data_IF_878727268646
#
_entry.id   IF_878727268646
#
_cell.length_a   1.000
_cell.length_b   1.000
_cell.length_c   1.000
_cell.angle_alpha   90.00
_cell.angle_beta   90.00
_cell.angle_gamma   90.00
#
_symmetry.space_group_name_H-M   'P 1'
#
loop_
_entity.id
_entity.type
_entity.pdbx_description
1 polymer ?
#
# COMPACT_ATOMS: atom_id res chain seq x y z
N UNK A 1 -28.90 -46.40 1.09
CA UNK A 1 -29.66 -44.97 0.50
C UNK A 1 -29.48 -44.57 1.64
N UNK A 2 -29.67 -42.96 1.41
CA UNK A 2 -28.93 -41.68 2.50
C UNK A 2 -27.39 -41.81 2.87
N UNK A 3 -26.63 -40.95 2.05
CA UNK A 3 -25.64 -40.46 2.73
C UNK A 3 -25.57 -39.36 2.82
N UNK A 4 -24.66 -38.42 3.47
CA UNK A 4 -24.34 -37.11 3.89
C UNK A 4 -23.30 -36.75 3.65
N UNK A 5 -22.95 -35.24 2.77
CA UNK A 5 -21.55 -34.30 3.03
C UNK A 5 -21.84 -33.97 4.72
N UNK A 6 -20.58 -33.40 4.48
CA UNK A 6 -19.56 -32.15 4.86
C UNK A 6 -18.72 -32.41 5.92
N UNK A 7 -17.13 -32.21 5.29
CA UNK A 7 -16.62 -30.80 5.31
C UNK A 7 -15.20 -31.32 4.48
N UNK A 8 -14.79 -30.16 3.85
CA UNK A 8 -14.05 -30.19 2.88
C UNK A 8 -12.76 -29.48 3.00
N UNK A 9 -11.21 -29.66 3.36
CA UNK A 9 -9.82 -29.16 3.45
C UNK A 9 -9.54 -28.37 1.87
N UNK A 10 -9.53 -26.95 1.61
CA UNK A 10 -8.47 -26.43 1.30
C UNK A 10 -7.86 -26.80 -0.03
N UNK A 11 -8.30 -26.62 -1.17
CA UNK A 11 -7.98 -26.60 -2.47
C UNK A 11 -8.45 -25.34 -2.93
N UNK A 12 -7.69 -24.16 -2.57
CA UNK A 12 -8.12 -22.40 -3.57
C UNK A 12 -6.41 -22.49 -3.49
N UNK A 13 -5.26 -22.03 -4.90
CA UNK A 13 -4.72 -21.42 -4.91
C UNK A 13 -4.71 -20.97 -6.81
N UNK A 14 -3.72 -20.51 -7.31
CA UNK A 14 -3.69 -19.40 -8.50
C UNK A 14 -3.77 -20.67 -9.64
N UNK A 15 -4.74 -20.14 -10.46
CA UNK A 15 -5.20 -20.86 -11.39
C UNK A 15 -4.90 -19.86 -12.71
N UNK A 16 -4.44 -20.31 -13.56
CA UNK A 16 -3.89 -19.40 -14.48
C UNK A 16 -4.22 -18.93 -16.16
N UNK A 17 -4.62 -17.66 -16.26
CA UNK A 17 -5.37 -17.60 -17.72
C UNK A 17 -5.87 -15.92 -17.68
N UNK A 18 -6.08 -15.47 -19.24
CA UNK A 18 -4.98 -14.96 -20.58
C UNK A 18 -5.88 -13.93 -21.30
N UNK A 19 -4.86 -12.84 -21.91
CA UNK A 19 -5.01 -12.16 -22.90
C UNK A 19 -4.03 -12.00 -24.14
N UNK A 20 -4.65 -11.06 -25.29
CA UNK A 20 -3.41 -12.13 -26.44
C UNK A 20 -3.13 -10.90 -27.19
N UNK A 21 -2.06 -9.85 -26.87
CA UNK A 21 -1.53 -8.88 -27.51
C UNK A 21 -0.12 -8.79 -27.29
N UNK A 22 0.69 -9.15 -26.03
CA UNK A 22 1.77 -9.02 -26.03
C UNK A 22 3.12 -10.28 -27.09
N UNK A 23 2.19 -11.04 -28.00
CA UNK A 23 3.15 -11.65 -28.90
C UNK A 23 3.92 -11.20 -29.91
N UNK A 24 3.16 -9.79 -30.28
CA UNK A 24 3.77 -9.05 -31.73
C UNK A 24 5.11 -8.14 -31.14
N UNK A 25 5.94 -7.66 -29.99
CA UNK A 25 6.54 -7.28 -29.95
C UNK A 25 7.67 -7.93 -29.01
N UNK A 26 8.08 -9.06 -29.19
CA UNK A 26 9.32 -9.42 -28.75
C UNK A 26 9.77 -10.96 -29.37
N UNK A 27 9.85 -10.33 -31.08
CA UNK A 27 9.85 -11.55 -31.65
C UNK A 27 11.77 -11.31 -32.08
N UNK A 28 12.49 -11.70 -31.28
CA UNK A 28 13.68 -12.24 -32.38
C UNK A 28 13.54 -13.55 -33.07
N UNK A 29 14.30 -13.64 -33.67
CA UNK A 29 14.65 -15.18 -34.39
C UNK A 29 14.86 -16.18 -33.98
N UNK A 30 14.13 -17.28 -34.00
CA UNK A 30 14.84 -18.71 -33.58
C UNK A 30 15.81 -19.35 -34.89
N UNK A 31 17.04 -19.29 -34.54
CA UNK A 31 17.56 -20.17 -34.80
C UNK A 31 18.69 -21.04 -33.72
N UNK A 32 18.67 -22.14 -33.35
CA UNK A 32 18.90 -23.21 -32.74
C UNK A 32 19.91 -23.01 -31.82
N UNK A 33 20.38 -22.02 -30.91
CA UNK A 33 20.80 -21.69 -29.45
C UNK A 33 20.30 -20.64 -29.21
N UNK A 34 20.16 -21.43 -27.37
CA UNK A 34 19.62 -20.99 -26.47
C UNK A 34 18.54 -20.55 -26.48
N UNK A 35 17.01 -20.79 -26.37
CA UNK A 35 16.05 -20.15 -25.80
C UNK A 35 15.97 -19.60 -24.37
N UNK A 36 16.87 -18.71 -24.59
CA UNK A 36 16.53 -17.91 -22.76
C UNK A 36 15.52 -17.47 -22.53
N UNK A 37 14.59 -18.18 -22.19
CA UNK A 37 12.99 -17.82 -21.33
C UNK A 37 12.70 -17.59 -20.38
N UNK A 38 11.69 -16.14 -20.25
CA UNK A 38 11.16 -16.37 -18.73
C UNK A 38 10.78 -17.82 -18.26
N UNK A 39 10.54 -17.24 -16.76
CA UNK A 39 10.13 -18.99 -16.26
C UNK A 39 8.51 -18.71 -16.34
N UNK A 40 7.83 -17.77 -16.80
CA UNK A 40 6.62 -17.97 -17.30
C UNK A 40 6.27 -18.75 -18.76
N UNK A 41 7.61 -18.07 -19.30
CA UNK A 41 7.40 -19.24 -21.10
C UNK A 41 7.24 -19.82 -21.26
N UNK A 42 8.26 -20.65 -20.25
CA UNK A 42 8.51 -21.87 -20.03
C UNK A 42 7.96 -22.52 -19.61
N UNK A 43 7.11 -22.12 -18.53
CA UNK A 43 5.27 -22.98 -18.12
C UNK A 43 4.58 -22.61 -18.31
N UNK A 44 4.39 -22.03 -20.01
CA UNK A 44 3.90 -21.97 -20.84
C UNK A 44 3.83 -22.94 -21.85
N UNK A 45 5.09 -22.83 -22.36
CA UNK A 45 5.47 -24.21 -23.38
C UNK A 45 5.54 -25.83 -22.84
N UNK A 46 5.44 -25.75 -21.60
CA UNK A 46 5.50 -27.12 -20.89
C UNK A 46 4.07 -27.56 -20.55
N UNK A 47 3.47 -26.26 -20.65
CA UNK A 47 1.98 -26.52 -19.95
C UNK A 47 2.11 -26.56 -18.70
N UNK A 48 2.69 -26.23 -17.43
CA UNK A 48 3.14 -26.72 -16.51
C UNK A 48 1.76 -26.49 -15.42
N UNK A 49 1.88 -27.49 -14.48
CA UNK A 49 0.35 -27.75 -13.65
C UNK A 49 0.59 -27.58 -12.29
N UNK A 50 -0.29 -26.78 -11.51
CA UNK A 50 -0.40 -26.66 -10.07
C UNK A 50 -0.67 -27.86 -9.51
N UNK A 51 -0.37 -27.85 -7.98
CA UNK A 51 -0.90 -29.07 -6.87
C UNK A 51 -2.44 -29.07 -7.28
N UNK A 52 -3.66 -28.44 -7.33
CA UNK A 52 -4.83 -28.67 -7.43
C UNK A 52 -5.19 -28.91 -9.29
N UNK A 53 -4.01 -29.39 -9.98
CA UNK A 53 -3.84 -29.67 -11.48
C UNK A 53 -4.08 -28.38 -12.46
N UNK A 54 -4.32 -27.07 -12.02
CA UNK A 54 -4.85 -25.73 -13.11
C UNK A 54 -3.24 -25.25 -13.39
N UNK A 55 -3.20 -25.05 -14.73
CA UNK A 55 -2.39 -24.36 -15.26
C UNK A 55 -1.61 -23.24 -14.38
N UNK A 56 -0.18 -23.55 -14.38
CA UNK A 56 0.65 -22.59 -13.19
C UNK A 56 0.89 -20.96 -14.07
N UNK A 57 0.80 -20.74 -14.90
CA UNK A 57 1.36 -19.43 -15.50
C UNK A 57 0.23 -18.75 -16.24
N UNK A 58 0.13 -17.48 -16.19
CA UNK A 58 -1.25 -16.05 -15.97
C UNK A 58 -0.77 -15.59 -17.49
N UNK A 59 -1.56 -15.58 -18.20
CA UNK A 59 -1.31 -14.71 -19.57
C UNK A 59 -2.47 -13.01 -18.74
N UNK A 60 -3.08 -12.85 -17.83
CA UNK A 60 -3.70 -11.78 -16.94
C UNK A 60 -3.10 -11.87 -15.76
N UNK A 61 -2.66 -11.06 -15.17
CA UNK A 61 -2.48 -10.83 -13.71
C UNK A 61 -3.88 -10.08 -13.00
N UNK A 62 -3.92 -10.11 -11.55
CA UNK A 62 -4.86 -8.74 -11.03
C UNK A 62 -4.08 -7.82 -10.20
N UNK A 63 -2.83 -8.63 -9.86
CA UNK A 63 -1.70 -7.60 -9.02
C UNK A 63 -0.22 -7.71 -10.02
N UNK A 64 0.23 -6.29 -10.19
CA UNK A 64 1.82 -6.69 -10.24
C UNK A 64 2.22 -6.56 -8.67
N UNK A 65 3.35 -7.84 -8.37
CA UNK A 65 4.22 -7.54 -6.87
C UNK A 65 5.28 -6.63 -6.88
N UNK A 66 5.33 -5.49 -6.49
CA UNK A 66 6.82 -5.02 -6.30
C UNK A 66 7.09 -5.36 -5.01
N UNK A 67 8.60 -6.01 -4.98
CA UNK A 67 9.11 -6.53 -3.56
C UNK A 67 10.75 -6.14 -3.50
N UNK A 68 11.46 -6.49 -2.22
CA UNK A 68 13.00 -6.59 -2.02
C UNK A 68 12.81 -8.65 -2.59
N UNK A 69 14.10 -8.23 -3.67
CA UNK A 69 14.34 -9.82 -3.88
C UNK A 69 15.31 -10.67 -2.68
N UNK A 70 15.50 -9.98 -1.83
CA UNK A 70 16.42 -10.41 -0.78
C UNK A 70 15.79 -11.05 0.31
N UNK A 71 14.23 -11.35 0.11
CA UNK A 71 13.25 -11.74 1.06
C UNK A 71 13.29 -13.24 1.09
N UNK A 72 12.86 -14.08 2.01
CA UNK A 72 12.60 -15.35 2.30
C UNK A 72 11.01 -15.83 1.24
N UNK A 73 11.26 -16.74 0.88
CA UNK A 73 9.95 -16.95 -0.16
C UNK A 73 8.91 -17.24 0.67
N UNK A 74 9.14 -18.47 1.63
CA UNK A 74 7.85 -18.10 2.39
C UNK A 74 7.26 -17.13 3.26
N UNK A 75 7.80 -16.14 3.65
CA UNK A 75 7.80 -14.81 4.27
C UNK A 75 6.86 -13.88 2.96
N UNK A 76 7.39 -14.18 2.23
CA UNK A 76 6.94 -13.50 0.85
C UNK A 76 5.65 -13.77 0.52
N UNK A 77 5.13 -15.10 0.68
CA UNK A 77 3.86 -15.95 0.29
C UNK A 77 3.12 -15.55 1.59
N UNK A 78 3.82 -15.33 2.64
CA UNK A 78 2.89 -15.02 3.59
C UNK A 78 2.31 -13.67 3.76
N UNK A 79 3.11 -12.87 3.58
CA UNK A 79 2.83 -11.32 3.11
C UNK A 79 1.83 -11.25 2.19
N UNK A 80 1.68 -11.79 1.03
CA UNK A 80 0.68 -12.44 -0.48
C UNK A 80 -1.30 -12.83 0.00
N UNK A 81 -0.40 -13.81 1.02
CA UNK A 81 -1.95 -14.69 1.45
C UNK A 81 -2.44 -13.98 2.56
N UNK A 82 -1.69 -13.08 3.64
CA UNK A 82 -2.42 -11.85 4.61
C UNK A 82 -2.87 -11.16 3.85
N UNK A 83 -2.38 -10.68 2.45
CA UNK A 83 -3.32 -9.56 2.14
C UNK A 83 -4.48 -10.13 1.26
N UNK A 84 -4.24 -11.32 0.89
CA UNK A 84 -5.46 -11.88 -0.22
C UNK A 84 -6.60 -12.38 0.89
N UNK A 85 -6.46 -12.89 2.14
CA UNK A 85 -7.22 -13.36 2.80
C UNK A 85 -8.17 -12.04 3.97
N UNK A 86 -7.45 -10.78 3.24
CA UNK A 86 -8.04 -9.29 3.89
C UNK A 86 -8.85 -8.52 2.66
N UNK A 87 -8.26 -8.93 1.26
CA UNK A 87 -9.16 -8.38 0.01
C UNK A 87 -9.22 -9.00 -0.96
N UNK A 88 -9.00 -10.43 -0.82
CA UNK A 88 -9.36 -11.13 -2.14
C UNK A 88 -10.99 -11.38 -1.34
N UNK A 89 -11.87 -11.85 -2.99
CA UNK A 89 -12.96 -11.70 -2.65
C UNK A 89 -13.13 -13.18 -2.78
N UNK A 90 -14.17 -14.14 -3.01
CA UNK A 90 -14.36 -15.78 -2.92
C UNK A 90 -13.80 -16.13 -4.46
N UNK A 91 -12.75 -15.04 -5.00
CA UNK A 91 -12.36 -15.60 -6.25
C UNK A 91 -10.50 -15.41 -6.60
N UNK A 92 -10.09 -16.44 -7.45
CA UNK A 92 -8.73 -16.63 -6.70
C UNK A 92 -7.97 -15.53 -7.64
N UNK A 93 -7.10 -14.98 -6.81
CA UNK A 93 -6.09 -13.39 -7.15
C UNK A 93 -5.19 -14.28 -7.73
N UNK A 94 -4.72 -13.02 -8.94
CA UNK A 94 -3.23 -13.67 -9.59
C UNK A 94 -2.37 -12.55 -9.76
N UNK A 95 -1.26 -13.27 -9.57
CA UNK A 95 -0.11 -11.99 -9.27
C UNK A 95 0.78 -12.22 -10.31
N UNK A 96 1.42 -11.13 -10.76
CA UNK A 96 2.86 -10.76 -11.68
C UNK A 96 3.41 -10.39 -10.81
N UNK A 97 4.81 -11.49 -10.44
CA UNK A 97 6.20 -11.30 -10.06
C UNK A 97 7.32 -11.10 -11.08
N UNK A 98 8.15 -10.32 -11.27
CA UNK A 98 9.12 -10.22 -11.78
C UNK A 98 10.07 -11.35 -11.89
N UNK A 99 10.23 -11.73 -11.25
CA UNK A 99 11.33 -12.67 -11.01
C UNK A 99 10.94 -14.00 -11.61
N UNK A 100 9.58 -13.81 -12.19
CA UNK A 100 9.60 -15.65 -13.41
C UNK A 100 8.88 -14.65 -14.57
N UNK A 101 8.51 -13.28 -14.69
CA UNK A 101 7.66 -13.14 -16.08
C UNK A 101 8.24 -12.15 -16.45
N UNK A 102 9.54 -11.31 -15.84
CA UNK A 102 10.99 -10.88 -16.75
C UNK A 102 12.01 -11.79 -16.98
N UNK A 103 12.58 -11.80 -18.48
CA UNK A 103 13.09 -12.66 -18.91
C UNK A 103 14.74 -12.71 -17.91
N UNK A 104 15.18 -12.78 -16.83
CA UNK A 104 16.00 -12.68 -16.04
C UNK A 104 17.74 -12.95 -16.97
N UNK A 105 17.34 -14.19 -17.85
CA UNK A 105 18.44 -14.18 -18.67
C UNK A 105 19.03 -12.97 -19.68
N UNK A 106 18.22 -12.03 -19.66
CA UNK A 106 18.64 -10.86 -20.47
C UNK A 106 18.40 -9.63 -20.16
N UNK A 107 17.36 -9.46 -18.75
CA UNK A 107 17.18 -8.79 -18.35
C UNK A 107 18.02 -7.38 -17.64
N UNK A 108 19.65 -7.82 -17.72
CA UNK A 108 20.36 -7.08 -17.24
C UNK A 108 21.24 -6.42 -18.82
N UNK A 109 20.65 -6.70 -19.83
CA UNK A 109 20.37 -6.03 -20.95
C UNK A 109 19.61 -4.73 -21.81
N UNK A 110 18.78 -5.01 -21.25
CA UNK A 110 17.84 -4.19 -21.40
C UNK A 110 18.06 -2.70 -21.36
N UNK A 111 17.64 -1.80 -21.75
CA UNK A 111 18.03 -0.36 -22.01
C UNK A 111 17.02 0.20 -21.06
N UNK A 112 17.55 1.40 -20.44
CA UNK A 112 16.28 2.24 -19.87
C UNK A 112 15.45 2.71 -20.09
N UNK A 113 15.26 2.92 -21.51
CA UNK A 113 13.77 3.05 -22.42
C UNK A 113 12.86 2.10 -22.35
N UNK A 114 13.14 0.91 -22.39
CA UNK A 114 12.68 -0.89 -22.40
C UNK A 114 12.01 -0.46 -20.92
N UNK A 115 12.76 -0.52 -19.88
CA UNK A 115 12.03 -0.10 -18.52
C UNK A 115 11.41 0.83 -18.16
N UNK A 116 11.44 2.16 -19.00
CA UNK A 116 10.58 3.51 -19.27
C UNK A 116 9.14 3.53 -19.76
N UNK A 117 9.43 2.42 -20.53
CA UNK A 117 8.01 2.07 -21.38
C UNK A 117 7.68 0.89 -21.35
N UNK A 118 8.33 -0.16 -21.67
CA UNK A 118 7.64 -1.39 -21.75
C UNK A 118 6.93 -2.24 -20.35
N UNK A 119 8.07 -2.35 -19.56
CA UNK A 119 7.80 -2.85 -17.89
C UNK A 119 6.73 -1.53 -17.84
N UNK A 120 6.77 0.00 -17.71
CA UNK A 120 5.93 0.79 -17.09
C UNK A 120 4.44 0.52 -17.52
N UNK A 121 4.62 -0.02 -19.09
CA UNK A 121 3.28 -0.29 -19.24
C UNK A 121 2.66 -1.25 -19.09
N UNK A 122 3.20 -2.67 -19.24
CA UNK A 122 3.02 -3.92 -18.08
C UNK A 122 2.33 -3.72 -17.11
N UNK A 123 3.04 -2.73 -16.21
CA UNK A 123 2.55 -2.41 -14.66
C UNK A 123 1.11 -1.60 -14.82
N UNK A 124 1.15 -0.87 -15.78
CA UNK A 124 -0.34 0.03 -16.13
C UNK A 124 -1.46 -1.25 -16.29
N UNK A 125 -1.04 -1.89 -17.14
CA UNK A 125 -1.62 -2.84 -18.05
C UNK A 125 -2.43 -4.00 -16.69
N UNK A 126 -2.05 -4.45 -16.20
CA UNK A 126 -2.26 -4.93 -14.60
C UNK A 126 -3.25 -4.00 -13.99
N UNK A 127 -2.64 -2.79 -13.50
CA UNK A 127 -3.59 -1.80 -13.58
C UNK A 127 -4.04 -1.57 -11.72
N UNK A 128 -2.98 -2.38 -10.92
CA UNK A 128 -2.76 -2.54 -9.75
C UNK A 128 -2.09 -3.45 -9.50
N UNK A 129 -1.28 -2.70 -8.24
CA UNK A 129 0.63 -2.81 -7.54
C UNK A 129 0.21 -2.62 -6.47
N UNK A 130 0.77 -4.31 -5.64
CA UNK A 130 0.87 -4.50 -4.18
C UNK A 130 2.26 -4.33 -3.62
N UNK A 131 2.74 -4.15 -3.25
CA UNK A 131 3.87 -3.45 -2.05
C UNK A 131 4.20 -4.76 -1.45
N UNK A 132 5.09 -5.68 -1.55
CA UNK A 132 5.38 -6.49 0.09
C UNK A 132 6.27 -5.93 0.40
N UNK A 133 5.78 -5.42 1.74
CA UNK A 133 6.90 -4.60 2.47
C UNK A 133 7.23 -4.80 4.06
N UNK A 134 8.68 -5.35 4.31
CA UNK A 134 8.80 -5.81 5.55
C UNK A 134 10.25 -4.72 5.88
N UNK A 135 10.81 -5.22 7.00
CA UNK A 135 9.89 -4.64 8.02
C UNK A 135 8.92 -3.69 8.36
N UNK A 136 8.10 -3.27 9.03
CA UNK A 136 6.92 -1.91 8.81
C UNK A 136 7.40 -0.89 9.51
N UNK A 137 8.40 -0.96 10.01
CA UNK A 137 9.51 0.27 10.92
C UNK A 137 10.29 0.75 10.03
N UNK A 138 10.93 0.10 9.15
CA UNK A 138 12.39 0.43 7.83
C UNK A 138 11.61 -0.31 6.98
N UNK A 139 11.01 -0.33 5.91
CA UNK A 139 10.52 -0.91 5.04
C UNK A 139 11.99 -1.49 3.68
N UNK A 140 12.55 -2.32 3.79
CA UNK A 140 13.17 -2.59 3.03
C UNK A 140 13.50 -2.21 1.37
N UNK A 141 11.88 -2.75 0.58
CA UNK A 141 11.81 -2.06 -0.75
C UNK A 141 11.83 -0.70 -0.83
N UNK A 142 11.85 0.41 0.24
CA UNK A 142 12.07 1.74 -0.07
C UNK A 142 13.48 2.05 -0.03
N UNK A 143 14.06 1.38 0.29
CA UNK A 143 15.52 1.40 0.24
C UNK A 143 15.89 0.82 -1.02
N UNK A 144 15.27 0.33 -2.28
CA UNK A 144 15.93 -0.42 -3.23
C UNK A 144 15.17 0.29 -4.68
N UNK A 145 16.50 0.64 -5.34
CA UNK A 145 15.94 1.46 -6.29
C UNK A 145 15.16 1.35 -7.31
N UNK A 146 14.90 -0.11 -8.31
CA UNK A 146 13.82 -0.48 -8.76
C UNK A 146 12.80 -0.70 -8.06
N UNK A 147 12.54 -0.70 -6.99
CA UNK A 147 11.36 -1.02 -6.04
C UNK A 147 10.41 0.76 -5.91
N UNK A 148 11.33 1.41 -5.51
CA UNK A 148 10.90 2.85 -6.21
C UNK A 148 10.50 3.10 -7.82
N UNK A 149 11.53 2.51 -8.50
CA UNK A 149 10.91 2.63 -10.12
C UNK A 149 9.72 2.47 -10.10
N UNK A 150 9.51 1.13 -9.45
CA UNK A 150 8.09 0.33 -9.39
C UNK A 150 7.08 1.34 -9.09
N UNK A 151 7.15 1.94 -7.80
CA UNK A 151 6.23 2.53 -7.29
C UNK A 151 5.89 3.77 -8.09
N UNK A 152 7.00 4.38 -9.03
CA UNK A 152 7.09 5.08 -9.86
C UNK A 152 6.02 4.95 -10.81
N UNK A 153 6.24 3.77 -11.90
CA UNK A 153 5.44 3.09 -13.18
C UNK A 153 4.19 2.85 -12.54
N UNK A 154 3.33 2.55 -11.35
CA UNK A 154 2.47 2.18 -11.03
C UNK A 154 1.93 3.37 -10.65
N UNK A 155 2.55 4.85 -10.59
CA UNK A 155 2.06 6.19 -10.39
C UNK A 155 1.37 7.03 -11.58
N UNK A 156 2.50 7.01 -12.65
CA UNK A 156 2.48 7.13 -14.13
C UNK A 156 1.28 6.65 -14.64
N UNK A 157 1.00 5.63 -14.62
CA UNK A 157 -0.08 4.63 -15.33
C UNK A 157 -1.07 4.68 -14.92
N UNK A 158 -1.85 5.52 -13.23
CA UNK A 158 -3.06 5.74 -12.56
C UNK A 158 -3.55 4.12 -11.54
N UNK A 159 -2.45 3.29 -11.90
CA UNK A 159 -2.51 1.64 -11.14
C UNK A 159 -2.84 1.96 -9.69
N UNK A 160 -3.71 1.13 -9.38
CA UNK A 160 -4.13 1.33 -7.71
C UNK A 160 -2.74 0.17 -6.60
N UNK A 161 -2.64 1.04 -5.39
CA UNK A 161 -1.56 0.79 -4.89
C UNK A 161 -2.08 0.25 -3.38
N UNK A 162 -1.50 -0.89 -3.02
CA UNK A 162 -1.98 -1.57 -1.53
C UNK A 162 -0.76 -2.05 -1.34
N UNK A 163 -0.75 -2.34 0.14
CA UNK A 163 0.44 -3.32 0.69
C UNK A 163 0.37 -4.36 1.17
N UNK A 164 1.25 -5.45 0.87
CA UNK A 164 0.88 -6.68 1.38
C UNK A 164 1.92 -6.96 2.74
N UNK A 165 2.13 -7.33 3.76
CA UNK A 165 2.79 -7.43 5.27
C UNK A 165 2.44 -9.05 5.65
N UNK A 166 3.64 -9.56 5.76
CA UNK A 166 2.83 -10.92 6.92
C UNK A 166 2.17 -10.98 8.22
N UNK A 167 1.48 -11.33 8.68
CA UNK A 167 0.32 -11.42 9.28
C UNK A 167 1.24 -10.76 11.04
N UNK A 168 2.36 -11.16 11.31
CA UNK A 168 3.26 -11.02 12.82
C UNK A 168 3.47 -9.67 12.38
N UNK A 169 3.83 -8.87 11.21
CA UNK A 169 4.42 -7.26 10.68
C UNK A 169 2.60 -6.34 10.66
N UNK A 170 1.92 -7.03 10.10
CA UNK A 170 0.34 -6.76 9.83
C UNK A 170 0.13 -6.08 11.26
N UNK A 171 0.34 -7.06 12.43
CA UNK A 171 -0.22 -7.28 13.55
C UNK A 171 0.47 -6.22 14.69
N UNK A 172 1.77 -6.02 14.26
CA UNK A 172 2.44 -4.68 15.15
C UNK A 172 2.14 -3.82 14.54
N UNK A 173 2.40 -3.44 13.18
CA UNK A 173 1.88 -1.85 12.45
C UNK A 173 0.45 -1.52 12.90
N UNK A 174 -0.40 -2.90 13.31
CA UNK A 174 -1.91 -2.29 13.91
C UNK A 174 -2.09 -2.07 15.28
N UNK A 175 -0.35 -2.43 16.16
CA UNK A 175 -0.64 -1.84 17.09
C UNK A 175 -0.21 -0.62 17.66
N UNK A 176 0.98 -0.60 16.55
CA UNK A 176 1.55 0.58 16.71
C UNK A 176 0.66 1.85 15.87
N UNK A 177 -0.15 1.76 15.24
CA UNK A 177 -1.68 2.61 14.77
C UNK A 177 -2.07 3.42 15.77
N UNK A 178 -2.80 2.49 17.03
CA UNK A 178 -2.70 2.91 18.12
C UNK A 178 -1.72 3.80 19.44
N UNK A 179 -1.30 2.69 19.52
CA UNK A 179 -0.05 2.99 20.80
C UNK A 179 1.21 4.00 20.52
N UNK A 180 1.06 4.15 19.39
CA UNK A 180 2.54 4.73 18.75
C UNK A 180 2.81 5.67 17.45
N UNK A 181 1.43 6.26 17.18
CA UNK A 181 1.30 6.88 16.16
C UNK A 181 2.42 7.29 15.27
N UNK A 182 3.40 8.28 16.19
CA UNK A 182 4.53 8.70 15.69
C UNK A 182 5.39 8.17 14.93
N UNK A 183 5.76 7.03 15.35
CA UNK A 183 6.67 5.94 14.70
C UNK A 183 6.24 5.41 13.07
N UNK A 184 4.94 5.31 12.98
CA UNK A 184 4.11 5.17 12.02
C UNK A 184 4.41 5.86 11.32
N UNK A 185 4.17 7.12 11.67
CA UNK A 185 4.55 8.40 10.55
C UNK A 185 6.23 8.79 10.22
N UNK A 186 7.05 8.33 11.45
CA UNK A 186 8.72 8.74 11.53
C UNK A 186 8.78 7.29 10.42
N UNK A 187 8.43 5.67 10.04
CA UNK A 187 8.33 5.12 9.24
C UNK A 187 8.46 5.41 7.51
N UNK A 188 7.74 5.59 7.38
CA UNK A 188 6.66 6.66 6.15
C UNK A 188 7.97 8.18 6.12
N UNK A 189 8.14 8.97 6.65
CA UNK A 189 9.03 10.07 6.10
C UNK A 189 10.67 9.67 5.58
N UNK A 190 10.90 8.33 6.33
CA UNK A 190 12.23 7.76 6.19
C UNK A 190 12.74 7.53 4.71
N UNK A 191 11.28 7.46 3.94
CA UNK A 191 11.93 7.24 2.13
C UNK A 191 12.63 8.41 2.03
N UNK A 192 13.77 8.07 0.93
CA UNK A 192 14.92 8.64 0.31
C UNK A 192 15.54 8.03 -1.12
N UNK A 193 14.47 7.89 -1.78
CA UNK A 193 14.76 7.78 -3.28
C UNK A 193 16.53 8.14 -3.85
N UNK A 194 17.37 8.98 -2.92
CA UNK A 194 18.57 9.42 -3.33
C UNK A 194 19.74 8.49 -2.81
N UNK A 195 19.25 7.38 -1.58
CA UNK A 195 19.79 6.91 -1.11
C UNK A 195 19.26 5.00 -1.57
N UNK A 196 18.22 5.25 -2.01
CA UNK A 196 18.28 3.79 -2.71
C UNK A 196 19.24 3.38 -3.63
N UNK A 197 19.49 2.33 -3.51
CA UNK A 197 19.96 1.00 -4.13
C UNK A 197 19.49 -0.52 -5.12
N UNK A 198 20.39 -0.64 -6.23
CA UNK A 198 20.38 -1.82 -6.65
C UNK A 198 21.57 -3.05 -6.13
N UNK A 199 21.55 -3.66 -6.82
CA UNK A 199 23.04 -4.52 -6.66
C UNK A 199 24.16 -4.11 -7.40
N UNK A 200 23.50 -4.37 -8.58
CA UNK A 200 24.87 -3.76 -9.09
C UNK A 200 25.05 -2.07 -9.20
N UNK A 201 26.25 -1.48 -9.48
CA UNK A 201 26.33 -0.09 -9.42
C UNK A 201 25.33 1.12 -10.63
N UNK A 202 25.86 -0.06 -11.71
CA UNK A 202 25.16 0.29 -13.04
C UNK A 202 23.47 0.23 -13.07
N UNK A 203 23.04 -0.14 -12.60
CA UNK A 203 21.44 0.05 -12.27
C UNK A 203 21.05 0.98 -11.39
N UNK A 204 21.96 0.89 -10.51
CA UNK A 204 21.43 2.09 -9.83
C UNK A 204 21.67 3.82 -10.48
N UNK A 205 22.98 3.43 -11.32
CA UNK A 205 22.83 4.80 -11.71
C UNK A 205 22.56 5.24 -12.78
N UNK A 206 21.50 3.90 -13.70
CA UNK A 206 20.87 3.88 -14.79
C UNK A 206 19.91 4.53 -14.53
N UNK A 207 18.94 3.99 -13.51
CA UNK A 207 17.68 4.24 -12.99
C UNK A 207 17.79 5.88 -11.70
N UNK A 208 19.16 6.22 -11.18
CA UNK A 208 18.82 7.10 -11.09
C UNK A 208 18.48 8.62 -11.73
N UNK A 209 19.70 8.78 -13.28
CA UNK A 209 19.74 9.16 -13.90
C UNK A 209 18.34 9.72 -14.59
N UNK A 210 17.71 8.51 -14.78
CA UNK A 210 16.14 8.65 -15.80
C UNK A 210 15.52 9.25 -14.65
N UNK A 211 15.80 8.74 -13.34
CA UNK A 211 14.84 9.77 -12.30
C UNK A 211 15.40 10.90 -12.61
N UNK A 212 16.29 11.46 -12.43
CA UNK A 212 17.18 13.06 -12.83
C UNK A 212 16.27 13.63 -14.06
N UNK A 213 16.07 12.89 -14.58
CA UNK A 213 15.86 13.50 -16.13
C UNK A 213 14.57 13.74 -16.28
N UNK A 214 13.42 12.73 -15.81
CA UNK A 214 11.92 13.02 -15.43
C UNK A 214 11.23 13.65 -14.61
N UNK A 215 11.21 12.83 -13.54
CA UNK A 215 10.00 13.73 -12.17
C UNK A 215 11.58 14.46 -11.06
N UNK A 216 12.59 13.94 -10.96
CA UNK A 216 13.44 14.38 -9.95
C UNK A 216 13.29 13.97 -8.38
N UNK A 217 14.12 13.74 -7.86
CA UNK A 217 14.34 12.57 -6.29
C UNK A 217 13.42 13.58 -5.87
N UNK A 218 13.41 15.17 -5.25
CA UNK A 218 12.17 15.77 -4.04
C UNK A 218 10.90 15.00 -5.14
N UNK A 219 10.35 15.68 -6.16
CA UNK A 219 8.87 14.87 -6.51
C UNK A 219 8.74 14.05 -6.17
N UNK A 220 9.85 12.93 -6.66
CA UNK A 220 9.47 11.40 -6.41
C UNK A 220 9.38 10.99 -5.08
N UNK A 221 10.72 11.59 -3.94
CA UNK A 221 9.99 11.54 -2.01
C UNK A 221 8.79 11.90 -2.04
N UNK A 222 8.22 13.00 -2.25
CA UNK A 222 7.09 13.39 -2.04
C UNK A 222 5.86 12.59 -2.91
N UNK A 223 6.14 11.98 -3.50
CA UNK A 223 5.01 11.05 -4.63
C UNK A 223 4.80 10.07 -3.80
N UNK A 224 6.07 9.49 -3.49
CA UNK A 224 6.00 8.10 -2.71
C UNK A 224 6.01 7.85 -0.97
N UNK A 225 6.10 9.00 -0.62
CA UNK A 225 5.26 9.24 0.69
C UNK A 225 4.30 9.76 0.66
N UNK A 226 3.43 10.26 -0.09
CA UNK A 226 1.89 10.84 -0.46
C UNK A 226 1.47 9.40 -0.34
N UNK A 227 1.72 8.27 -1.56
CA UNK A 227 1.08 7.04 -2.03
C UNK A 227 1.15 6.48 -0.39
N UNK A 228 2.32 6.21 0.53
CA UNK A 228 2.27 5.15 1.53
C UNK A 228 1.32 6.56 2.32
N UNK A 229 0.88 7.49 2.77
CA UNK A 229 0.43 8.24 3.67
C UNK A 229 -1.33 7.81 3.05
N UNK A 230 -1.35 7.69 1.89
CA UNK A 230 -2.62 7.90 1.94
C UNK A 230 -3.40 6.04 1.71
N UNK A 231 -2.55 5.23 1.97
CA UNK A 231 -2.67 3.47 1.87
C UNK A 231 -2.69 3.42 3.35
N UNK A 232 -1.85 3.94 4.07
CA UNK A 232 -2.05 4.14 5.41
C UNK A 232 -3.21 4.92 6.36
N UNK A 233 -3.57 5.98 5.73
CA UNK A 233 -5.13 6.31 6.26
C UNK A 233 -5.74 5.29 5.65
N UNK A 234 -5.67 5.24 4.42
CA UNK A 234 -7.16 4.08 4.34
C UNK A 234 -7.16 2.54 5.06
N UNK A 235 -5.84 2.22 5.56
CA UNK A 235 -5.80 1.32 6.41
C UNK A 235 -6.01 1.26 7.93
N UNK A 236 -5.98 2.77 8.92
CA UNK A 236 -6.88 3.20 9.70
C UNK A 236 -8.31 3.27 9.90
N UNK A 237 -8.44 4.08 8.89
CA UNK A 237 -10.17 4.34 8.51
C UNK A 237 -11.11 2.34 8.63
N UNK A 238 -10.81 1.64 7.91
CA UNK A 238 -10.72 0.21 8.09
C UNK A 238 -10.65 -0.57 9.26
N UNK A 239 -9.47 -0.28 10.11
CA UNK A 239 -9.12 -0.76 11.31
C UNK A 239 -10.32 -0.12 12.66
N UNK A 240 -10.32 1.81 12.23
CA UNK A 240 -11.30 1.71 12.96
C UNK A 240 -12.62 1.65 12.88
N UNK A 241 -13.11 1.44 11.45
CA UNK A 241 -14.70 1.23 11.22
C UNK A 241 -14.76 -0.85 11.83
N UNK A 242 -13.67 -1.65 11.93
CA UNK A 242 -14.04 -2.76 12.41
C UNK A 242 -14.23 -2.29 13.53
N UNK A 243 -13.10 -1.74 14.64
CA UNK A 243 -13.53 -1.14 16.08
C UNK A 243 -15.01 -0.58 16.31
N UNK A 244 -15.93 0.35 15.42
CA UNK A 244 -17.22 0.46 15.70
C UNK A 244 -17.87 -0.66 15.57
N UNK A 245 -17.67 -1.90 14.86
CA UNK A 245 -18.64 -2.74 14.29
C UNK A 245 -18.49 -3.60 15.49
N UNK A 246 -17.05 -3.89 15.93
CA UNK A 246 -17.02 -4.96 17.17
C UNK A 246 -16.75 -3.91 18.17
N UNK A 247 -17.63 -2.99 18.56
CA UNK A 247 -17.36 -2.06 19.99
C UNK A 247 -17.89 -2.69 21.19
N UNK A 248 -16.93 -2.48 22.21
CA UNK A 248 -17.05 -2.69 23.72
C UNK A 248 -17.19 -1.75 24.62
N UNK A 249 -17.05 -2.59 26.16
CA UNK A 249 -17.10 -0.95 26.77
C UNK A 249 -15.17 -1.01 27.01
N UNK A 250 -14.66 -2.26 26.73
CA UNK A 250 -13.12 -2.45 27.03
C UNK A 250 -12.42 -1.42 26.02
N UNK A 251 -12.63 -1.71 24.47
CA UNK A 251 -12.09 -0.89 23.77
C UNK A 251 -12.02 0.27 22.92
N UNK A 252 -13.06 0.84 24.08
CA UNK A 252 -13.27 2.63 23.38
C UNK A 252 -11.85 3.23 23.45
N UNK A 253 -10.99 3.01 24.73
CA UNK A 253 -9.93 4.13 24.44
C UNK A 253 -8.85 4.44 23.02
N UNK A 254 -8.82 2.34 22.78
CA UNK A 254 -8.05 2.59 21.89
C UNK A 254 -8.91 2.53 20.59
N UNK A 255 -10.05 2.63 20.21
CA UNK A 255 -10.83 3.15 19.33
C UNK A 255 -11.10 4.51 18.87
N UNK A 256 -11.24 5.46 20.31
CA UNK A 256 -11.06 6.75 20.40
C UNK A 256 -9.72 7.47 19.65
N UNK A 257 -8.20 6.72 20.39
CA UNK A 257 -7.12 7.03 19.98
C UNK A 257 -6.73 6.51 18.79
N UNK A 258 -7.26 5.72 17.78
CA UNK A 258 -7.17 5.40 16.91
C UNK A 258 -7.73 6.69 15.97
N UNK A 259 -9.07 7.19 16.27
CA UNK A 259 -9.62 7.88 15.48
C UNK A 259 -9.43 9.40 15.41
N UNK A 260 -8.68 10.23 17.04
CA UNK A 260 -7.20 10.89 16.89
C UNK A 260 -6.40 11.03 15.98
N UNK A 261 -5.91 10.13 15.96
CA UNK A 261 -4.56 9.89 15.12
C UNK A 261 -5.03 9.43 13.53
N UNK A 262 -6.10 9.08 13.22
CA UNK A 262 -6.30 9.48 11.75
C UNK A 262 -7.08 11.02 11.44
N UNK A 263 -7.91 11.30 12.32
CA UNK A 263 -8.06 12.96 12.42
C UNK A 263 -7.11 13.81 11.50
N UNK A 264 -5.60 13.95 12.82
CA UNK A 264 -4.31 14.40 12.32
C UNK A 264 -4.07 14.32 11.21
N UNK A 265 -4.22 12.78 11.02
CA UNK A 265 -3.13 12.05 9.68
C UNK A 265 -3.89 12.94 8.45
N UNK A 266 -5.29 13.30 9.01
CA UNK A 266 -6.05 13.92 7.10
C UNK A 266 -6.02 15.21 7.19
N UNK A 267 -5.24 15.66 8.78
CA UNK A 267 -5.53 17.60 8.31
C UNK A 267 -3.57 17.63 8.13
N UNK A 268 -2.64 16.75 8.52
CA UNK A 268 -1.02 17.02 8.10
C UNK A 268 -1.22 16.59 6.55
N UNK A 269 -2.26 15.88 5.95
CA UNK A 269 -2.16 15.37 5.00
C UNK A 269 -3.10 16.37 3.92
N UNK A 270 -3.60 17.14 4.44
CA UNK A 270 -4.55 18.18 4.01
C UNK A 270 -5.92 18.13 3.52
N UNK A 271 -6.60 16.61 3.79
CA UNK A 271 -7.72 16.42 3.98
C UNK A 271 -8.35 17.43 5.06
N UNK A 272 -8.54 18.22 5.33
CA UNK A 272 -8.98 19.12 6.13
C UNK A 272 -10.51 18.99 6.67
N UNK A 273 -11.43 18.66 5.62
CA UNK A 273 -12.52 17.76 5.86
C UNK A 273 -13.15 16.43 6.69
N UNK A 274 -12.15 15.65 5.57
CA UNK A 274 -11.62 14.09 6.37
C UNK A 274 -11.71 14.23 7.55
N UNK A 275 -10.48 15.43 8.20
CA UNK A 275 -10.12 15.70 10.06
C UNK A 275 -11.20 16.04 10.43
N UNK A 276 -11.91 16.81 10.57
CA UNK A 276 -13.12 17.58 10.56
C UNK A 276 -14.05 16.69 11.10
N UNK A 277 -14.30 15.63 10.03
CA UNK A 277 -15.59 14.71 10.35
C UNK A 277 -15.04 14.10 11.24
N UNK A 278 -14.15 13.39 11.68
CA UNK A 278 -13.56 12.28 12.60
C UNK A 278 -13.37 12.79 14.27
N UNK A 279 -13.06 14.51 14.20
CA UNK A 279 -12.76 14.86 15.32
C UNK A 279 -14.59 15.63 15.71
N UNK A 280 -15.46 15.59 14.86
CA UNK A 280 -16.76 15.88 15.32
C UNK A 280 -17.37 14.27 15.66
N UNK A 281 -17.37 13.05 15.20
CA UNK A 281 -17.63 12.28 15.62
C UNK A 281 -17.01 11.96 17.06
N UNK A 282 -15.50 12.19 17.15
CA UNK A 282 -14.63 11.81 18.54
C UNK A 282 -14.76 12.58 19.41
N UNK A 283 -15.60 14.07 19.10
CA UNK A 283 -16.23 14.66 20.31
C UNK A 283 -17.66 14.32 20.95
N UNK A 284 -18.71 14.03 19.33
CA UNK A 284 -19.90 12.81 20.03
C UNK A 284 -19.59 11.74 20.80
N UNK A 285 -18.63 11.32 20.70
CA UNK A 285 -18.72 9.97 21.42
C UNK A 285 -17.90 10.41 22.56
N UNK A 286 -17.26 11.34 22.97
CA UNK A 286 -16.94 11.18 24.64
C UNK A 286 -17.50 12.19 25.22
N UNK A 287 -18.71 12.96 24.57
CA UNK A 287 -19.55 13.57 25.40
C UNK A 287 -20.51 12.29 26.06
N UNK A 288 -20.94 11.65 25.18
CA UNK A 288 -21.39 10.10 25.37
C UNK A 288 -20.92 8.85 26.24
N UNK A 289 -19.71 8.50 26.25
CA UNK A 289 -18.68 7.96 27.31
C UNK A 289 -18.49 8.73 28.41
N UNK A 290 -18.31 9.61 28.67
CA UNK A 290 -17.60 10.49 30.12
C UNK A 290 -18.57 11.39 30.33
N UNK A 291 -19.85 12.04 29.71
CA UNK A 291 -20.19 13.63 30.08
C UNK A 291 -19.81 14.27 29.61
N UNK A 292 -20.16 15.67 29.47
CA UNK A 292 -19.56 17.08 29.17
C UNK A 292 -18.07 17.35 29.48
N UNK A 293 -17.65 17.27 28.71
CA UNK A 293 -15.86 17.05 28.62
C UNK A 293 -15.16 17.85 29.32
N UNK A 294 -14.23 17.13 30.30
CA UNK A 294 -13.07 17.56 30.35
C UNK A 294 -12.38 18.67 29.70
N UNK A 295 -11.99 20.20 29.67
CA UNK A 295 -11.57 20.70 28.95
C UNK A 295 -10.35 20.91 28.07
N UNK A 296 -9.28 20.25 28.72
CA UNK A 296 -7.94 20.04 27.93
C UNK A 296 -8.06 19.27 26.01
N UNK A 297 -9.33 18.93 26.20
CA UNK A 297 -9.23 17.57 25.20
C UNK A 297 -10.00 18.51 24.00
N UNK A 298 -10.78 19.61 24.67
CA UNK A 298 -11.75 20.65 23.46
C UNK A 298 -10.76 22.14 23.29
N UNK A 299 -9.82 21.89 23.57
CA UNK A 299 -8.50 23.16 22.87
C UNK A 299 -7.77 22.46 21.15
N UNK A 300 -7.89 21.36 21.68
CA UNK A 300 -7.06 20.89 20.23
C UNK A 300 -8.46 20.76 19.15
N UNK A 301 -9.36 20.65 19.50
CA UNK A 301 -10.40 20.39 18.24
C UNK A 301 -10.26 22.07 18.09
N UNK A 302 -10.58 23.02 18.81
CA UNK A 302 -11.23 24.39 18.86
C UNK A 302 -9.75 25.23 17.98
N UNK A 303 -8.54 24.77 18.39
CA UNK A 303 -7.26 24.88 17.49
C UNK A 303 -7.54 25.02 16.03
N UNK A 304 -7.54 23.33 15.78
CA UNK A 304 -7.75 22.64 14.51
C UNK A 304 -8.94 23.16 13.83
N UNK A 305 -10.34 23.52 14.41
CA UNK A 305 -11.21 24.89 13.92
C UNK A 305 -11.14 25.81 12.93
N UNK A 306 -10.26 26.74 14.36
CA UNK A 306 -9.88 28.47 14.31
C UNK A 306 -9.05 28.27 13.17
N UNK A 307 -7.84 27.38 13.16
CA UNK A 307 -6.85 27.05 11.96
C UNK A 307 -7.07 26.69 10.77
N UNK A 308 -8.60 26.14 10.29
CA UNK A 308 -9.32 25.70 9.64
C UNK A 308 -10.22 26.89 9.02
N UNK A 309 -10.72 27.73 9.69
CA UNK A 309 -11.05 29.11 9.38
C UNK A 309 -10.68 30.29 8.66
N UNK A 310 -9.35 30.37 9.26
CA UNK A 310 -7.91 30.78 8.98
C UNK A 310 -7.92 30.51 7.50
N UNK A 311 -8.28 29.69 6.62
CA UNK A 311 -8.06 29.84 5.35
C UNK A 311 -8.90 29.96 4.52
N UNK A 312 -10.05 31.39 4.56
CA UNK A 312 -10.79 31.83 4.12
C UNK A 312 -11.85 31.41 3.13
N UNK A 313 -12.49 30.96 3.80
CA UNK A 313 -14.58 30.59 3.98
C UNK A 313 -15.11 31.39 5.01
N UNK A 314 -15.80 32.44 4.83
CA UNK A 314 -16.26 33.16 6.21
C UNK A 314 -17.30 32.22 6.13
N UNK A 315 -18.58 32.44 7.58
CA UNK A 315 -19.08 33.95 7.72
C UNK A 315 -18.92 34.40 9.28
N UNK A 316 -18.99 35.44 9.33
CA UNK A 316 -18.44 36.31 10.73
C UNK A 316 -19.66 36.01 12.19
N UNK A 317 -19.37 35.06 12.27
CA UNK A 317 -20.21 34.64 13.85
C UNK A 317 -19.68 33.95 14.66
N UNK A 318 -17.90 33.56 14.87
CA UNK A 318 -17.43 33.21 15.88
C UNK A 318 -16.69 33.69 17.26
N UNK A 319 -16.99 34.74 17.38
CA UNK A 319 -15.45 35.44 18.05
C UNK A 319 -16.29 36.06 19.50
N UNK A 320 -17.46 35.00 20.02
CA UNK A 320 -17.97 36.12 21.21
C UNK A 320 -18.00 35.12 22.54
N UNK A 321 -18.30 33.33 22.32
CA UNK A 321 -18.63 32.66 23.29
C UNK A 321 -17.86 31.96 24.57
N UNK A 322 -15.81 32.08 24.02
CA UNK A 322 -15.24 31.65 24.11
C UNK A 322 -14.63 32.88 25.84
N UNK A 323 -14.45 33.45 25.12
CA UNK A 323 -13.04 34.33 25.92
C UNK A 323 -13.95 35.09 27.33
N UNK A 324 -15.48 34.82 27.14
CA UNK A 324 -16.20 35.82 27.97
C UNK A 324 -16.68 34.54 29.46
N UNK A 325 -16.59 33.08 29.04
CA UNK A 325 -16.84 32.00 29.85
C UNK A 325 -15.71 31.88 30.57
N UNK A 326 -14.47 32.24 30.15
CA UNK A 326 -13.08 32.25 30.49
C UNK A 326 -12.94 33.00 31.86
N UNK A 327 -13.77 34.52 31.78
CA UNK A 327 -13.40 35.59 33.14
C UNK A 327 -13.97 35.48 34.29
N UNK A 328 -14.99 34.26 34.12
CA UNK A 328 -16.16 33.87 35.20
C UNK A 328 -15.96 32.01 36.13
N UNK A 329 -14.98 31.73 36.49
CA UNK A 329 -14.81 30.79 37.80
C UNK A 329 -13.32 30.48 37.82
N UNK A 330 -12.67 30.72 38.69
CA UNK A 330 -11.65 30.23 39.51
C UNK A 330 -10.53 28.93 38.94
#
# INVERSE_FOLDING_TARGET
MWGSIVEAPFCRKPAFIRNWHLKQRLCLSADEADELLSYAEVGFQQDLKDRCKQPAFVTMAHHFVSHAWRYNYSTFLDALATWDARTGKDLTTYFWVDAFVVNQHIADSYPMEWWSTRFAQAVGDVGSTILVSMPWEDPTPLKRVWVIWEIFCAYQTGARFDIAMPKKELEGFRAALITSFTKVQTALSKVDVELSSAFHKSHQDMVHDEIRRTIGFTKLNEMVQLRMTRWLIGMASRELQSMKENASPENWKDRMGLQDNLARMLRESGNFSGAEFYFKELLTEVEKTQGKVTLQKANHIDEAIAFSEQRGIGIETACSAVVEFLGKTM
#
